data_IF_536115102867
#
_entry.id   IF_536115102867
#
_cell.length_a   1.000
_cell.length_b   1.000
_cell.length_c   1.000
_cell.angle_alpha   90.00
_cell.angle_beta   90.00
_cell.angle_gamma   90.00
#
_symmetry.space_group_name_H-M   'P 1'
#
loop_
_entity.id
_entity.type
_entity.pdbx_description
1 polymer ?
#
# COMPACT_ATOMS: atom_id res chain seq x y z
N UNK A 1 62.63 -25.76 68.88
CA UNK A 1 63.37 -24.82 67.75
C UNK A 1 61.84 -24.59 66.81
N UNK A 2 61.53 -23.57 66.77
CA UNK A 2 60.03 -23.31 65.93
C UNK A 2 60.54 -22.43 64.97
N UNK A 3 60.32 -22.98 64.05
CA UNK A 3 60.44 -22.42 62.28
C UNK A 3 58.97 -22.24 61.81
N UNK A 4 58.87 -20.24 61.84
CA UNK A 4 57.65 -19.65 61.00
C UNK A 4 57.37 -20.09 59.57
N UNK A 5 56.36 -20.00 58.99
CA UNK A 5 56.28 -20.43 57.73
C UNK A 5 55.57 -19.14 57.46
N UNK A 6 55.86 -18.25 56.65
CA UNK A 6 55.27 -16.90 56.37
C UNK A 6 54.17 -17.53 55.09
N UNK A 7 53.10 -16.66 55.04
CA UNK A 7 52.09 -17.43 54.23
C UNK A 7 51.36 -15.87 53.13
N UNK A 8 51.98 -16.12 52.26
CA UNK A 8 51.99 -15.05 50.65
C UNK A 8 50.77 -15.39 50.52
N UNK A 9 49.91 -13.72 50.89
CA UNK A 9 48.49 -13.84 50.07
C UNK A 9 48.41 -13.16 48.30
N UNK A 10 47.97 -13.97 47.50
CA UNK A 10 47.96 -13.97 46.46
C UNK A 10 46.56 -13.07 46.45
N UNK A 11 45.70 -11.93 45.71
CA UNK A 11 44.86 -11.47 45.20
C UNK A 11 44.69 -12.20 43.50
N UNK A 12 43.72 -12.86 43.42
CA UNK A 12 43.15 -12.95 42.48
C UNK A 12 42.02 -12.25 41.88
N UNK A 13 42.21 -11.30 41.23
CA UNK A 13 41.68 -10.45 40.36
C UNK A 13 40.62 -11.53 39.14
N UNK A 14 39.07 -11.92 39.81
CA UNK A 14 38.43 -12.77 39.33
C UNK A 14 37.84 -11.32 38.27
N UNK A 15 37.94 -11.74 36.50
CA UNK A 15 37.70 -10.97 35.45
C UNK A 15 36.22 -11.56 35.28
N UNK A 16 34.99 -10.82 35.52
CA UNK A 16 34.09 -11.70 35.66
C UNK A 16 33.38 -10.85 33.96
N UNK A 17 33.79 -11.72 32.81
CA UNK A 17 33.04 -11.79 31.78
C UNK A 17 31.21 -11.98 31.80
N UNK A 18 30.60 -10.81 31.77
CA UNK A 18 29.43 -10.61 31.65
C UNK A 18 28.76 -11.84 29.89
N UNK A 19 28.91 -13.01 30.05
CA UNK A 19 28.14 -13.37 28.73
C UNK A 19 26.69 -12.62 28.30
N UNK A 20 26.75 -11.89 27.74
CA UNK A 20 25.31 -11.03 27.46
C UNK A 20 24.98 -12.24 26.69
N UNK A 21 23.42 -12.61 27.50
CA UNK A 21 22.56 -13.58 26.82
C UNK A 21 21.87 -12.41 25.51
N UNK A 22 22.35 -12.92 24.57
CA UNK A 22 21.42 -12.64 23.03
C UNK A 22 20.64 -13.55 23.01
N UNK A 23 19.75 -13.19 23.30
CA UNK A 23 18.23 -13.76 23.25
C UNK A 23 17.79 -13.77 21.57
N UNK A 24 17.82 -14.59 20.86
CA UNK A 24 17.12 -14.44 19.55
C UNK A 24 16.16 -13.89 19.56
N UNK A 25 16.16 -12.88 18.69
CA UNK A 25 15.05 -11.95 18.11
C UNK A 25 14.23 -13.54 17.49
N UNK A 26 13.11 -13.81 18.52
CA UNK A 26 11.88 -14.58 17.44
C UNK A 26 11.61 -13.82 16.73
N UNK A 27 11.98 -14.33 14.58
CA UNK A 27 11.87 -13.88 13.87
C UNK A 27 10.11 -14.41 13.77
N UNK A 28 9.37 -13.05 13.66
CA UNK A 28 8.08 -13.41 13.08
C UNK A 28 8.05 -14.00 12.20
N UNK A 29 7.42 -15.26 11.88
CA UNK A 29 7.78 -15.94 11.02
C UNK A 29 6.69 -15.90 10.13
N UNK A 30 6.95 -15.64 8.56
CA UNK A 30 6.26 -15.25 7.48
C UNK A 30 4.47 -15.99 7.57
N UNK A 31 3.40 -15.26 7.29
CA UNK A 31 2.08 -15.72 7.79
C UNK A 31 1.22 -15.49 6.36
N UNK A 32 1.31 -16.37 5.38
CA UNK A 32 0.89 -15.96 3.74
C UNK A 32 2.17 -17.36 3.53
N UNK A 33 2.41 -17.84 2.88
CA UNK A 33 3.84 -18.42 2.93
C UNK A 33 4.53 -17.59 1.71
N UNK A 34 5.76 -17.19 2.91
CA UNK A 34 6.80 -16.15 2.43
C UNK A 34 6.12 -14.60 2.16
N UNK A 35 4.96 -14.67 2.68
CA UNK A 35 4.13 -13.27 3.20
C UNK A 35 4.84 -12.36 3.84
N UNK A 36 4.10 -11.25 4.40
CA UNK A 36 4.41 -10.73 5.90
C UNK A 36 3.41 -10.24 6.49
N UNK A 37 2.82 -9.58 7.20
CA UNK A 37 2.27 -8.88 8.09
C UNK A 37 1.95 -7.89 7.99
N UNK A 38 0.14 -7.62 7.59
CA UNK A 38 -0.41 -6.15 7.48
C UNK A 38 -1.47 -5.95 8.14
N UNK A 39 -1.69 -4.67 8.61
CA UNK A 39 -2.91 -4.23 9.32
C UNK A 39 -4.10 -4.08 7.99
N UNK A 40 -5.39 -4.37 8.78
CA UNK A 40 -6.72 -4.52 7.55
C UNK A 40 -6.83 -2.95 6.79
N UNK A 41 -6.19 -2.57 7.25
CA UNK A 41 -6.55 -0.52 6.51
C UNK A 41 -6.21 -1.02 5.27
N UNK A 42 -5.04 -1.58 5.19
CA UNK A 42 -3.81 -1.95 3.64
C UNK A 42 -5.29 -2.68 3.00
N UNK A 43 -5.84 -3.27 3.51
CA UNK A 43 -6.71 -4.31 2.78
C UNK A 43 -7.97 -4.82 2.91
N UNK A 44 -8.55 -3.28 2.97
CA UNK A 44 -10.23 -2.95 3.59
C UNK A 44 -11.19 -4.19 3.22
N UNK A 45 -11.19 -4.21 1.78
CA UNK A 45 -12.35 -5.34 1.46
C UNK A 45 -12.14 -6.69 2.22
N UNK A 46 -10.70 -6.90 2.80
CA UNK A 46 -10.64 -8.14 3.05
C UNK A 46 -11.96 -8.99 4.25
N UNK A 47 -12.49 -10.08 4.13
CA UNK A 47 -13.21 -10.41 4.90
C UNK A 47 -13.04 -11.94 5.62
N UNK A 48 -12.89 -12.02 6.70
CA UNK A 48 -12.91 -13.43 7.48
C UNK A 48 -14.05 -14.52 7.61
N UNK A 49 -14.19 -16.04 7.15
CA UNK A 49 -15.81 -16.55 7.32
C UNK A 49 -14.97 -17.64 8.21
N UNK A 50 -16.21 -17.73 8.82
CA UNK A 50 -16.16 -19.07 9.80
C UNK A 50 -17.51 -20.32 9.38
N UNK A 51 -17.25 -21.16 8.62
CA UNK A 51 -18.19 -21.71 8.36
C UNK A 51 -18.44 -23.28 8.89
N UNK A 52 -19.50 -23.31 9.63
CA UNK A 52 -20.02 -24.76 10.71
C UNK A 52 -20.54 -26.06 10.02
N UNK A 53 -20.05 -26.47 8.97
CA UNK A 53 -20.44 -27.74 8.90
C UNK A 53 -20.07 -29.04 9.48
N UNK A 54 -19.19 -28.67 10.66
CA UNK A 54 -19.37 -30.22 11.61
C UNK A 54 -18.26 -29.43 12.65
N UNK A 55 -17.86 -30.68 13.65
CA UNK A 55 -17.74 -29.98 15.01
C UNK A 55 -16.31 -28.61 14.96
N UNK A 56 -15.40 -28.63 14.13
CA UNK A 56 -14.44 -27.26 13.97
C UNK A 56 -14.87 -26.95 12.85
N UNK A 57 -15.20 -25.35 13.00
CA UNK A 57 -15.25 -24.37 11.90
C UNK A 57 -14.20 -24.32 10.69
N UNK A 58 -14.64 -24.41 9.66
CA UNK A 58 -13.41 -23.91 8.48
C UNK A 58 -13.56 -22.67 8.35
N UNK A 59 -12.25 -22.04 8.13
CA UNK A 59 -11.73 -20.86 7.79
C UNK A 59 -11.64 -20.79 6.41
N UNK A 60 -12.47 -19.89 5.96
CA UNK A 60 -11.88 -19.09 4.68
C UNK A 60 -11.85 -17.95 4.63
N UNK A 61 -11.31 -17.38 3.92
CA UNK A 61 -11.34 -15.43 3.06
C UNK A 61 -12.03 -15.48 2.27
N UNK A 62 -12.77 -13.94 2.16
CA UNK A 62 -14.08 -13.64 1.49
C UNK A 62 -13.56 -12.37 1.03
N UNK A 63 -13.94 -11.50 -0.30
CA UNK A 63 -13.73 -9.91 -0.62
C UNK A 63 -15.06 -9.05 -0.28
N UNK A 64 -15.12 -8.05 0.10
CA UNK A 64 -16.40 -7.16 0.28
C UNK A 64 -16.30 -6.52 -0.98
N UNK A 65 -17.40 -6.61 -2.20
CA UNK A 65 -18.14 -5.94 -3.12
C UNK A 65 -18.72 -5.38 -3.51
N UNK A 66 -19.63 -4.97 -1.98
CA UNK A 66 -20.78 -3.97 -1.77
C UNK A 66 -21.15 -3.98 -0.16
N UNK A 67 -22.03 -3.19 -0.46
CA UNK A 67 -22.40 -2.92 1.60
C UNK A 67 -22.92 -4.04 1.66
N UNK A 68 -23.59 -4.81 0.81
CA UNK A 68 -24.24 -6.17 1.67
C UNK A 68 -24.01 -7.50 0.82
N UNK A 69 -22.74 -7.60 0.36
CA UNK A 69 -22.18 -8.14 -1.28
C UNK A 69 -20.81 -8.79 -0.24
N UNK A 70 -20.37 -9.78 -0.74
CA UNK A 70 -19.24 -10.17 -0.55
C UNK A 70 -18.49 -11.47 -1.65
N UNK A 71 -17.88 -11.97 -1.87
CA UNK A 71 -17.99 -12.61 -2.97
C UNK A 71 -16.54 -13.87 -2.17
N UNK A 72 -16.84 -14.96 -2.68
CA UNK A 72 -15.97 -16.35 -2.22
C UNK A 72 -15.81 -17.36 -3.13
N UNK A 73 -14.84 -18.22 -2.61
CA UNK A 73 -15.20 -19.87 -3.70
C UNK A 73 -16.58 -20.42 -2.78
N UNK A 74 -16.67 -21.32 -4.65
CA UNK A 74 -17.94 -22.23 -3.83
C UNK A 74 -17.53 -22.91 -3.36
N UNK A 75 -16.34 -23.63 -3.09
CA UNK A 75 -16.26 -24.90 -2.67
C UNK A 75 -15.87 -24.80 -0.76
N UNK A 76 -15.69 -23.24 -0.36
CA UNK A 76 -15.99 -23.04 0.50
C UNK A 76 -17.60 -23.21 1.22
N UNK A 77 -18.43 -22.85 0.91
CA UNK A 77 -20.03 -22.29 0.81
C UNK A 77 -20.95 -23.60 0.71
N UNK A 78 -20.37 -24.26 -0.01
CA UNK A 78 -21.33 -25.37 -0.62
C UNK A 78 -21.65 -26.40 0.36
N UNK A 79 -22.86 -26.89 -0.21
CA UNK A 79 -24.06 -27.29 1.40
C UNK A 79 -23.73 -26.71 2.19
N UNK A 80 -23.48 -25.54 2.54
CA UNK A 80 -23.57 -24.76 3.62
C UNK A 80 -25.01 -23.96 3.47
N UNK A 81 -25.83 -23.55 4.82
CA UNK A 81 -27.06 -22.68 5.26
C UNK A 81 -26.50 -21.52 5.27
N UNK A 82 -27.31 -20.63 5.30
CA UNK A 82 -26.49 -19.26 5.82
C UNK A 82 -26.67 -19.01 7.26
N UNK A 83 -27.05 -19.77 7.97
CA UNK A 83 -27.11 -19.69 9.60
C UNK A 83 -25.85 -20.17 9.97
N UNK A 84 -25.32 -21.14 9.01
CA UNK A 84 -23.65 -21.68 9.52
C UNK A 84 -22.80 -21.17 8.74
N UNK A 85 -22.75 -19.67 8.13
CA UNK A 85 -21.51 -19.06 7.91
C UNK A 85 -21.80 -17.64 8.65
N UNK A 86 -20.25 -17.37 9.32
CA UNK A 86 -20.34 -15.70 10.07
C UNK A 86 -19.45 -15.42 9.44
N UNK A 87 -19.64 -13.96 8.96
CA UNK A 87 -18.89 -13.05 8.63
C UNK A 87 -17.59 -12.44 9.25
N UNK A 88 -16.44 -11.88 9.28
CA UNK A 88 -15.94 -10.83 9.68
C UNK A 88 -14.75 -9.69 9.09
N UNK A 89 -15.52 -8.57 9.11
CA UNK A 89 -14.55 -7.63 8.70
C UNK A 89 -14.18 -6.78 9.31
N UNK A 90 -13.00 -5.74 8.85
CA UNK A 90 -12.10 -4.88 9.84
C UNK A 90 -11.48 -5.14 10.39
N UNK A 91 -11.11 -6.62 10.24
CA UNK A 91 -10.20 -7.22 11.57
C UNK A 91 -8.58 -7.41 11.05
N UNK A 92 -7.78 -7.06 11.81
CA UNK A 92 -6.34 -7.77 11.90
C UNK A 92 -5.90 -9.16 12.23
N UNK A 93 -6.70 -8.98 13.34
CA UNK A 93 -5.93 -10.82 14.26
C UNK A 93 -7.42 -11.41 14.18
N UNK A 94 -7.48 -12.82 13.57
CA UNK A 94 -8.26 -13.39 14.03
C UNK A 94 -9.29 -13.66 15.25
N UNK A 95 -7.99 -13.73 16.55
CA UNK A 95 -8.78 -13.24 18.33
C UNK A 95 -9.86 -12.20 17.99
N UNK A 96 -9.28 -11.38 17.11
CA UNK A 96 -10.56 -9.83 17.18
C UNK A 96 -12.22 -10.40 17.13
N UNK A 97 -12.33 -11.43 16.41
CA UNK A 97 -13.48 -12.15 15.78
C UNK A 97 -14.73 -12.96 17.77
N UNK A 98 -15.86 -12.60 17.50
CA UNK A 98 -16.65 -12.43 18.51
C UNK A 98 -18.10 -12.49 18.06
N UNK A 99 -19.23 -13.30 18.67
CA UNK A 99 -20.43 -12.92 18.48
C UNK A 99 -20.90 -11.46 18.25
N UNK A 100 -20.29 -10.62 18.91
CA UNK A 100 -20.91 -9.28 18.80
C UNK A 100 -20.74 -8.98 17.91
N UNK A 101 -19.18 -9.09 17.04
CA UNK A 101 -19.37 -8.85 15.61
C UNK A 101 -19.37 -9.49 14.89
N UNK A 102 -19.91 -10.73 14.48
CA UNK A 102 -19.93 -12.02 13.85
C UNK A 102 -21.01 -11.38 12.73
N UNK A 103 -21.34 -11.10 11.39
CA UNK A 103 -22.49 -10.48 10.53
C UNK A 103 -22.86 -11.73 10.17
N UNK A 104 -24.37 -11.82 10.07
CA UNK A 104 -25.56 -12.83 9.72
C UNK A 104 -25.07 -12.81 7.86
N UNK A 105 -25.28 -13.65 7.52
CA UNK A 105 -25.48 -13.49 6.12
C UNK A 105 -27.22 -14.22 5.84
N UNK A 106 -27.87 -13.79 5.30
CA UNK A 106 -29.18 -13.39 4.32
C UNK A 106 -29.35 -14.60 3.22
N UNK A 107 -28.23 -14.81 2.35
CA UNK A 107 -28.35 -15.64 1.26
C UNK A 107 -27.08 -16.01 0.79
N UNK A 108 -26.76 -16.99 0.12
CA UNK A 108 -25.76 -17.97 -0.54
C UNK A 108 -26.04 -18.58 -2.00
N UNK A 109 -24.93 -17.66 -2.49
CA UNK A 109 -26.03 -17.98 -3.88
C UNK A 109 -24.57 -18.84 -4.85
N UNK A 110 -24.21 -19.84 -5.09
CA UNK A 110 -22.94 -20.96 -5.99
C UNK A 110 -23.46 -20.17 -7.30
N UNK A 111 -22.06 -20.40 -8.01
CA UNK A 111 -22.22 -20.18 -9.05
C UNK A 111 -22.65 -21.21 -10.03
N UNK A 112 -23.79 -21.27 -11.07
CA UNK A 112 -24.11 -23.02 -11.70
C UNK A 112 -22.92 -23.74 -12.19
N UNK A 113 -21.92 -23.28 -12.41
CA UNK A 113 -20.95 -23.92 -13.67
C UNK A 113 -19.90 -24.59 -12.03
N UNK A 114 -20.29 -24.31 -10.94
CA UNK A 114 -19.73 -25.10 -9.84
C UNK A 114 -19.18 -26.81 -9.93
N UNK A 115 -18.35 -27.02 -10.25
CA UNK A 115 -18.34 -28.60 -10.20
C UNK A 115 -16.93 -28.92 -8.70
N UNK A 116 -17.31 -29.42 -8.20
CA UNK A 116 -16.76 -30.14 -6.74
C UNK A 116 -15.09 -31.19 -6.82
N UNK A 117 -15.18 -31.18 -8.66
CA UNK A 117 -14.47 -32.30 -8.65
C UNK A 117 -13.01 -31.58 -9.61
N UNK A 118 -13.60 -30.41 -10.64
CA UNK A 118 -12.80 -29.88 -11.22
C UNK A 118 -12.38 -28.49 -11.09
N UNK A 119 -12.72 -28.00 -9.69
CA UNK A 119 -12.84 -26.81 -9.13
C UNK A 119 -13.57 -25.80 -9.99
N UNK A 120 -13.94 -25.87 -11.86
CA UNK A 120 -14.54 -24.82 -12.76
C UNK A 120 -16.27 -24.34 -11.88
N UNK A 121 -16.09 -23.21 -12.17
CA UNK A 121 -16.59 -21.88 -11.16
C UNK A 121 -17.14 -22.00 -9.90
N UNK A 122 -15.58 -22.49 -8.95
CA UNK A 122 -15.32 -22.04 -7.96
C UNK A 122 -15.74 -20.73 -7.48
N UNK A 123 -17.05 -20.16 -7.78
CA UNK A 123 -17.18 -18.97 -7.19
C UNK A 123 -18.72 -18.78 -6.49
N UNK A 124 -18.59 -18.15 -5.16
CA UNK A 124 -20.09 -18.09 -4.81
C UNK A 124 -20.47 -16.27 -4.11
N UNK A 125 -21.74 -15.81 -4.10
CA UNK A 125 -21.69 -14.73 -3.44
C UNK A 125 -22.43 -15.14 -2.39
N UNK A 126 -21.89 -14.24 -0.78
CA UNK A 126 -22.64 -13.95 0.21
C UNK A 126 -23.80 -12.76 0.20
N UNK A 127 -24.28 -12.84 0.81
CA UNK A 127 -25.80 -11.69 0.95
C UNK A 127 -25.32 -11.28 2.21
N UNK A 128 -24.97 -10.24 3.15
CA UNK A 128 -25.01 -10.19 4.53
C UNK A 128 -26.57 -9.70 4.79
N UNK A 129 -27.07 -10.38 6.33
CA UNK A 129 -28.68 -9.78 6.66
C UNK A 129 -28.49 -7.86 6.95
N UNK A 130 -27.51 -7.46 6.88
CA UNK A 130 -27.31 -5.79 7.41
C UNK A 130 -26.88 -5.39 6.63
N UNK A 131 -26.50 -4.14 5.74
CA UNK A 131 -25.57 -3.96 4.69
C UNK A 131 -24.47 -3.44 5.87
N UNK A 132 -23.30 -3.41 5.34
CA UNK A 132 -22.05 -2.47 5.79
C UNK A 132 -22.17 -1.08 6.30
N UNK A 133 -21.39 -0.49 7.19
CA UNK A 133 -20.87 0.76 6.78
C UNK A 133 -19.41 0.80 6.83
N UNK A 134 -18.81 1.49 5.30
CA UNK A 134 -17.77 1.59 5.30
C UNK A 134 -17.10 2.42 6.09
N UNK A 135 -15.58 2.32 6.16
CA UNK A 135 -14.84 3.11 7.28
C UNK A 135 -13.58 2.75 6.94
N UNK A 136 -12.70 3.48 7.13
CA UNK A 136 -10.96 2.88 6.42
C UNK A 136 -10.36 1.54 6.70
N UNK A 137 -11.05 0.42 7.55
CA UNK A 137 -10.96 -0.38 7.52
C UNK A 137 -12.38 -1.44 6.98
N UNK A 138 -12.98 -1.00 6.38
CA UNK A 138 -14.18 -1.88 5.58
C UNK A 138 -14.65 -1.45 4.20
N UNK A 139 -13.94 -1.66 3.47
CA UNK A 139 -14.36 -1.01 1.98
C UNK A 139 -14.60 -1.73 1.20
N UNK A 140 -15.66 -1.64 0.14
CA UNK A 140 -15.40 -2.93 -1.29
C UNK A 140 -14.50 -2.87 -1.69
N UNK A 141 -13.83 -3.72 -2.93
CA UNK A 141 -12.64 -4.18 -3.58
C UNK A 141 -13.43 -3.28 -5.29
N UNK A 142 -12.91 -3.18 -6.32
CA UNK A 142 -13.58 -2.73 -7.19
C UNK A 142 -13.29 -4.16 -8.12
N UNK A 143 -14.65 -4.24 -8.81
CA UNK A 143 -14.52 -5.61 -9.71
C UNK A 143 -13.62 -4.83 -10.93
N UNK A 144 -13.54 -5.73 -11.75
CA UNK A 144 -12.62 -5.53 -12.98
C UNK A 144 -13.79 -5.51 -14.61
N UNK A 145 -14.85 -4.17 -14.36
CA UNK A 145 -15.82 -3.86 -15.30
C UNK A 145 -15.21 -2.98 -16.34
N UNK A 146 -13.91 -2.83 -16.10
CA UNK A 146 -13.58 -1.91 -17.34
C UNK A 146 -11.99 -2.17 -18.13
N UNK A 147 -11.82 -3.67 -17.56
CA UNK A 147 -11.09 -4.71 -18.08
C UNK A 147 -11.50 -5.60 -19.02
N UNK A 148 -10.31 -5.87 -20.14
CA UNK A 148 -10.99 -6.85 -21.40
C UNK A 148 -10.48 -8.08 -20.80
N UNK A 149 -12.09 -9.10 -20.87
CA UNK A 149 -12.07 -9.97 -20.32
C UNK A 149 -11.24 -11.22 -20.64
N UNK A 150 -10.89 -11.20 -22.20
CA UNK A 150 -9.91 -11.58 -23.07
C UNK A 150 -8.49 -11.56 -22.97
N UNK A 151 -7.95 -10.41 -22.06
CA UNK A 151 -6.33 -10.22 -21.88
C UNK A 151 -6.21 -9.80 -20.26
N UNK A 152 -7.16 -9.83 -19.60
CA UNK A 152 -6.89 -9.29 -18.19
C UNK A 152 -7.30 -10.42 -17.19
N UNK A 153 -6.59 -10.47 -15.84
CA UNK A 153 -5.05 -9.94 -15.94
C UNK A 153 -4.23 -10.66 -16.62
N UNK A 154 -2.95 -9.86 -17.62
CA UNK A 154 -2.19 -10.46 -18.51
C UNK A 154 -0.26 -11.29 -17.45
N UNK A 155 -0.40 -12.35 -18.11
CA UNK A 155 0.90 -12.65 -17.42
C UNK A 155 2.19 -11.71 -17.45
N UNK A 156 2.68 -11.99 -16.22
CA UNK A 156 3.87 -10.89 -15.68
C UNK A 156 3.09 -9.91 -15.05
N UNK A 157 2.11 -9.79 -14.94
CA UNK A 157 1.33 -8.73 -13.88
C UNK A 157 1.64 -8.96 -12.81
N UNK A 158 1.73 -7.99 -11.83
CA UNK A 158 2.15 -8.38 -10.40
C UNK A 158 0.52 -7.97 -9.49
N UNK A 159 0.15 -9.16 -8.71
CA UNK A 159 -1.03 -9.22 -7.58
C UNK A 159 -0.17 -9.07 -6.69
N UNK A 160 -1.38 -8.78 -5.31
CA UNK A 160 -0.96 -9.11 -4.16
C UNK A 160 -2.55 -10.25 -3.74
N UNK A 161 -1.93 -11.00 -3.08
CA UNK A 161 -2.54 -12.12 -1.90
C UNK A 161 -2.66 -11.72 -0.88
N UNK A 162 -3.73 -12.08 0.05
CA UNK A 162 -3.71 -11.44 1.53
C UNK A 162 -4.68 -12.84 2.80
N UNK A 163 -4.52 -13.06 3.27
CA UNK A 163 -5.43 -14.02 4.27
C UNK A 163 -4.39 -14.07 5.75
N UNK A 164 -5.44 -15.25 6.30
CA UNK A 164 -4.93 -15.37 7.81
C UNK A 164 -4.76 -17.16 7.44
N UNK A 165 -4.55 -17.67 6.61
CA UNK A 165 -4.24 -18.74 6.01
C UNK A 165 -2.64 -19.42 6.83
N UNK A 166 -2.74 -21.18 7.14
CA UNK A 166 -1.58 -21.47 7.46
C UNK A 166 -0.12 -20.88 6.65
N UNK A 167 0.55 -21.14 7.41
CA UNK A 167 2.29 -20.63 6.72
C UNK A 167 2.73 -21.89 6.09
N UNK A 168 2.47 -23.18 6.36
CA UNK A 168 2.66 -24.15 5.70
C UNK A 168 2.17 -25.28 5.87
N UNK A 169 1.96 -25.95 4.57
CA UNK A 169 1.03 -27.13 4.06
C UNK A 169 0.28 -27.92 5.34
N UNK A 170 -0.57 -28.28 5.59
CA UNK A 170 -1.26 -28.60 6.98
C UNK A 170 -0.61 -28.29 8.47
N UNK A 171 -0.20 -26.68 8.01
CA UNK A 171 -0.38 -26.33 9.16
C UNK A 171 -1.79 -25.37 10.26
N UNK A 172 -1.47 -24.78 11.41
CA UNK A 172 -2.21 -24.14 12.21
C UNK A 172 -2.62 -22.77 11.28
N UNK A 173 -3.60 -22.03 11.08
CA UNK A 173 -4.27 -20.62 10.92
C UNK A 173 -3.31 -19.60 11.49
N UNK A 174 -3.68 -18.41 10.82
CA UNK A 174 -2.47 -17.24 11.75
C UNK A 174 -3.58 -16.77 11.78
N UNK A 175 -3.02 -15.99 13.55
CA UNK A 175 -4.08 -14.61 14.03
C UNK A 175 -4.18 -13.84 13.25
N UNK A 176 -2.68 -13.21 12.89
CA UNK A 176 -2.71 -11.77 12.08
C UNK A 176 -2.84 -11.92 10.63
N UNK A 177 -3.55 -10.89 10.25
CA UNK A 177 -3.92 -10.85 8.53
C UNK A 177 -2.10 -10.74 7.87
N UNK A 178 -1.89 -11.62 6.82
CA UNK A 178 -0.32 -11.31 6.23
C UNK A 178 -0.94 -11.38 4.77
N UNK A 179 -0.10 -10.59 3.65
CA UNK A 179 0.06 -10.60 2.45
C UNK A 179 0.96 -10.64 1.98
N UNK A 180 1.47 -10.98 0.27
CA UNK A 180 2.28 -11.11 -0.10
C UNK A 180 2.44 -10.39 -1.31
N UNK A 181 3.54 -10.68 -2.65
CA UNK A 181 3.46 -9.82 -3.81
C UNK A 181 3.57 -11.60 -4.56
N UNK A 182 2.80 -11.17 -5.85
CA UNK A 182 3.11 -13.01 -6.99
C UNK A 182 2.71 -12.35 -8.32
N UNK A 183 3.04 -13.41 -9.10
CA UNK A 183 3.34 -12.51 -10.45
C UNK A 183 2.16 -13.73 -10.74
N UNK A 184 1.32 -12.70 -12.05
CA UNK A 184 0.24 -13.90 -12.69
C UNK A 184 1.35 -14.61 -13.74
N UNK A 185 1.10 -15.72 -13.51
CA UNK A 185 1.88 -17.13 -14.30
C UNK A 185 1.37 -17.06 -15.47
N UNK A 186 -0.28 -17.46 -15.68
CA UNK A 186 -1.19 -17.64 -16.65
C UNK A 186 -2.49 -16.99 -16.98
N UNK A 187 -2.49 -16.10 -18.03
CA UNK A 187 -3.64 -15.51 -18.12
C UNK A 187 -4.64 -15.92 -18.95
N UNK A 188 -5.84 -15.40 -19.46
CA UNK A 188 -6.96 -15.66 -20.02
C UNK A 188 -6.67 -16.38 -21.46
N UNK A 189 -5.51 -16.32 -22.26
CA UNK A 189 -4.97 -17.09 -23.26
C UNK A 189 -4.17 -17.75 -23.29
N UNK A 190 -3.72 -17.90 -22.08
CA UNK A 190 -2.56 -18.72 -21.98
C UNK A 190 -2.78 -20.38 -21.02
N UNK A 191 -2.30 -21.19 -21.35
CA UNK A 191 -2.70 -22.69 -20.88
C UNK A 191 -1.36 -23.90 -20.17
N UNK A 192 -1.25 -22.38 -19.30
CA UNK A 192 0.33 -23.00 -18.67
C UNK A 192 -0.02 -22.27 -17.09
N UNK A 193 0.13 -22.90 -16.55
CA UNK A 193 -0.07 -23.25 -14.82
C UNK A 193 0.90 -24.26 -14.53
N UNK A 194 2.22 -24.05 -14.58
CA UNK A 194 3.19 -24.59 -13.91
C UNK A 194 3.11 -26.24 -14.36
N UNK A 195 3.15 -26.93 -13.46
CA UNK A 195 3.33 -28.77 -13.59
C UNK A 195 1.74 -28.86 -13.78
N UNK A 196 0.85 -28.16 -13.81
CA UNK A 196 -0.50 -28.46 -13.90
C UNK A 196 -1.42 -28.77 -15.19
N UNK A 197 -0.41 -28.10 -16.40
CA UNK A 197 -0.59 -27.88 -17.66
C UNK A 197 -1.81 -27.36 -17.85
N UNK A 198 -2.39 -27.39 -19.15
CA UNK A 198 -3.50 -27.22 -19.54
C UNK A 198 -4.97 -26.87 -18.69
N UNK A 199 -5.01 -28.31 -17.95
CA UNK A 199 -6.09 -28.65 -17.28
C UNK A 199 -6.74 -27.54 -16.90
N UNK A 200 -5.86 -26.98 -16.13
CA UNK A 200 -5.93 -25.83 -14.98
C UNK A 200 -6.37 -24.01 -15.08
N UNK A 201 -6.00 -24.01 -16.46
CA UNK A 201 -5.64 -22.47 -17.14
C UNK A 201 -6.64 -22.68 -18.03
N UNK A 202 -7.90 -22.68 -17.91
CA UNK A 202 -9.33 -22.30 -18.57
C UNK A 202 -9.26 -20.89 -18.40
N UNK A 203 -9.96 -20.58 -19.17
CA UNK A 203 -11.44 -19.68 -19.38
C UNK A 203 -11.55 -18.75 -18.14
N UNK A 204 -12.29 -19.82 -16.89
CA UNK A 204 -12.40 -18.94 -15.82
C UNK A 204 -11.46 -18.98 -14.36
N UNK A 205 -10.10 -19.77 -14.82
CA UNK A 205 -8.91 -19.81 -13.91
C UNK A 205 -7.80 -18.95 -14.17
N UNK A 206 -7.03 -18.45 -13.36
CA UNK A 206 -5.84 -17.99 -13.77
C UNK A 206 -4.88 -18.72 -12.46
N UNK A 207 -3.23 -18.41 -12.84
CA UNK A 207 -2.49 -19.09 -11.86
C UNK A 207 -1.77 -17.67 -11.32
N UNK A 208 -1.22 -17.58 -10.52
CA UNK A 208 -0.50 -16.75 -9.69
C UNK A 208 0.43 -17.70 -8.39
N UNK A 209 1.85 -16.55 -8.39
CA UNK A 209 2.72 -17.72 -8.02
C UNK A 209 4.43 -17.11 -8.00
N UNK A 210 5.18 -17.57 -7.47
CA UNK A 210 6.51 -18.18 -7.76
C UNK A 210 6.72 -19.15 -8.48
N UNK A 211 7.52 -18.84 -9.61
CA UNK A 211 8.33 -20.20 -10.12
C UNK A 211 8.90 -21.30 -9.41
N UNK A 212 9.63 -20.71 -8.79
CA UNK A 212 10.56 -21.06 -7.73
C UNK A 212 9.74 -21.52 -6.29
N UNK A 213 8.54 -20.96 -6.27
CA UNK A 213 8.22 -21.81 -5.11
C UNK A 213 8.30 -20.48 -4.07
N UNK A 214 8.14 -20.74 -2.47
CA UNK A 214 8.26 -20.11 -1.32
C UNK A 214 7.49 -18.74 -1.12
N UNK A 215 6.27 -18.24 -2.06
CA UNK A 215 5.52 -17.85 -2.22
C UNK A 215 3.93 -18.08 -2.29
N UNK A 216 2.89 -18.73 -1.68
CA UNK A 216 1.52 -18.70 -2.18
C UNK A 216 0.63 -18.23 -0.74
N UNK A 217 -0.56 -18.76 -1.23
CA UNK A 217 -1.61 -18.98 -0.34
C UNK A 217 -1.69 -20.29 0.03
N UNK A 218 -2.42 -20.45 0.92
CA UNK A 218 -2.26 -22.14 1.60
C UNK A 218 -4.08 -22.11 2.48
N UNK A 219 -4.00 -23.41 3.39
CA UNK A 219 -5.35 -23.82 3.52
C UNK A 219 -6.02 -23.05 4.47
N UNK A 220 -6.90 -22.14 4.57
CA UNK A 220 -7.50 -20.86 5.27
C UNK A 220 -7.94 -19.62 4.60
N UNK A 221 -6.62 -19.54 3.14
CA UNK A 221 -6.92 -18.96 2.47
C UNK A 221 -8.03 -18.28 1.22
N UNK A 222 -8.60 -19.67 1.04
CA UNK A 222 -9.27 -19.90 -0.11
C UNK A 222 -10.62 -18.82 -0.18
N UNK A 223 -11.06 -18.86 -1.12
CA UNK A 223 -12.31 -17.13 -1.49
C UNK A 223 -11.53 -16.02 -1.11
N UNK A 224 -10.18 -16.18 -0.43
CA UNK A 224 -9.61 -14.75 -0.22
C UNK A 224 -9.22 -14.00 -1.80
N UNK A 225 -8.65 -12.76 -1.66
CA UNK A 225 -8.38 -12.07 -2.90
C UNK A 225 -7.58 -12.14 -3.67
N UNK A 226 -7.19 -12.36 -5.06
CA UNK A 226 -6.30 -11.98 -5.72
C UNK A 226 -6.25 -10.41 -6.26
N UNK A 227 -5.65 -9.87 -6.19
CA UNK A 227 -5.96 -8.49 -6.21
C UNK A 227 -4.86 -7.70 -7.01
N UNK A 228 -4.93 -6.92 -8.63
CA UNK A 228 -4.50 -6.29 -9.16
C UNK A 228 -4.25 -4.72 -8.96
N UNK A 229 -3.05 -3.88 -8.61
CA UNK A 229 -3.35 -2.39 -8.63
C UNK A 229 -3.20 -2.14 -10.23
N UNK A 230 -3.98 -1.16 -10.31
CA UNK A 230 -4.15 -0.43 -11.97
C UNK A 230 -3.76 1.18 -11.38
N UNK A 231 -3.87 2.01 -12.24
CA UNK A 231 -3.94 3.61 -12.44
C UNK A 231 -5.49 3.84 -11.77
N UNK A 232 -6.47 3.00 -12.07
CA UNK A 232 -7.55 3.27 -11.69
C UNK A 232 -7.88 2.68 -9.82
N UNK A 233 -7.02 2.49 -9.22
CA UNK A 233 -7.05 1.45 -8.06
C UNK A 233 -6.96 0.40 -8.03
N UNK A 234 -6.91 -0.81 -6.95
CA UNK A 234 -6.98 -1.93 -6.65
C UNK A 234 -8.39 -2.73 -6.98
N UNK A 235 -7.81 -3.74 -7.77
CA UNK A 235 -8.92 -4.61 -9.04
C UNK A 235 -8.97 -6.24 -8.53
N UNK A 236 -9.99 -6.67 -8.21
CA UNK A 236 -10.08 -8.33 -7.61
C UNK A 236 -9.90 -8.80 -9.20
N UNK A 237 -9.14 -9.66 -9.22
CA UNK A 237 -8.24 -10.46 -10.49
C UNK A 237 -8.85 -11.86 -10.31
N UNK A 238 -9.04 -12.30 -9.06
CA UNK A 238 -8.92 -13.64 -8.92
C UNK A 238 -10.01 -13.90 -7.14
N UNK A 239 -10.10 -15.09 -7.24
CA UNK A 239 -10.46 -15.40 -5.60
C UNK A 239 -9.69 -17.15 -5.63
N UNK A 240 -8.67 -17.46 -4.64
CA UNK A 240 -8.10 -18.40 -3.84
C UNK A 240 -8.89 -19.72 -4.08
N UNK A 241 -8.62 -20.23 -4.91
CA UNK A 241 -9.65 -21.44 -5.08
C UNK A 241 -8.64 -23.13 -4.39
N UNK A 242 -7.57 -23.68 -5.47
CA UNK A 242 -7.17 -24.91 -5.36
C UNK A 242 -5.42 -24.95 -5.44
N UNK A 243 -4.30 -25.67 -4.88
CA UNK A 243 -3.39 -25.88 -5.22
C UNK A 243 -2.97 -27.17 -4.69
N UNK A 244 -1.62 -27.32 -5.71
CA UNK A 244 -0.65 -28.68 -5.28
C UNK A 244 -0.22 -28.50 -3.73
N UNK A 245 -0.54 -28.68 -2.76
CA UNK A 245 0.11 -28.25 -1.73
C UNK A 245 0.51 -26.74 -1.65
N UNK A 246 1.36 -25.91 -0.64
CA UNK A 246 1.59 -24.48 -1.02
C UNK A 246 2.81 -24.07 -0.82
N UNK A 247 2.97 -23.16 -1.72
CA UNK A 247 4.21 -22.72 -2.37
C UNK A 247 5.13 -23.59 -2.59
N UNK A 248 4.87 -24.55 -3.24
CA UNK A 248 5.85 -25.69 -3.95
C UNK A 248 6.46 -25.30 -5.68
N UNK A 249 7.76 -25.68 -5.46
CA UNK A 249 8.33 -25.05 -7.45
C UNK A 249 7.04 -25.59 -7.84
N UNK A 250 7.10 -24.93 -9.16
CA UNK A 250 6.26 -25.19 -10.61
C UNK A 250 4.76 -25.85 -10.32
N UNK A 251 4.51 -25.45 -8.98
CA UNK A 251 2.71 -25.34 -8.90
C UNK A 251 2.29 -24.04 -7.97
N UNK A 252 2.42 -23.03 -8.75
CA UNK A 252 1.80 -21.65 -8.43
C UNK A 252 0.39 -22.24 -8.12
N UNK A 253 -0.60 -21.39 -7.10
CA UNK A 253 -1.86 -20.91 -6.95
C UNK A 253 -2.86 -21.23 -8.18
N UNK A 254 -3.74 -21.36 -7.81
CA UNK A 254 -4.95 -21.21 -9.02
C UNK A 254 -6.21 -20.45 -8.33
N UNK A 255 -6.83 -19.68 -9.08
CA UNK A 255 -7.57 -18.72 -8.62
C UNK A 255 -9.00 -18.52 -9.85
N UNK A 256 -9.95 -19.08 -9.16
CA UNK A 256 -11.05 -18.37 -10.09
C UNK A 256 -10.81 -16.99 -10.85
N UNK A 257 -11.43 -16.79 -11.85
CA UNK A 257 -11.33 -15.53 -12.59
C UNK A 257 -11.97 -14.70 -12.97
N UNK A 258 -12.10 -13.46 -11.94
CA UNK A 258 -13.55 -13.12 -11.67
C UNK A 258 -14.06 -11.91 -12.66
N UNK A 259 -13.40 -11.46 -13.80
CA UNK A 259 -13.69 -11.12 -15.19
C UNK A 259 -14.72 -12.45 -15.66
N UNK A 260 -14.70 -13.46 -15.84
CA UNK A 260 -15.41 -14.42 -16.26
C UNK A 260 -16.76 -14.74 -15.54
N UNK A 261 -16.85 -14.04 -14.86
CA UNK A 261 -17.66 -14.42 -13.53
C UNK A 261 -19.01 -12.92 -13.45
N UNK A 262 -18.38 -11.97 -14.34
CA UNK A 262 -18.78 -10.47 -14.02
C UNK A 262 -20.43 -10.48 -14.58
N UNK A 263 -20.85 -11.01 -15.89
CA UNK A 263 -21.78 -11.08 -16.02
C UNK A 263 -22.79 -11.95 -15.20
N UNK A 264 -22.88 -12.98 -14.11
CA UNK A 264 -23.17 -13.76 -13.23
C UNK A 264 -23.67 -12.99 -12.04
N UNK A 265 -21.78 -12.13 -11.52
CA UNK A 265 -22.10 -11.25 -10.47
C UNK A 265 -23.30 -10.62 -10.70
N UNK A 266 -23.18 -9.55 -11.90
CA UNK A 266 -23.89 -8.38 -11.87
C UNK A 266 -25.46 -8.55 -11.98
N UNK A 267 -26.41 -9.66 -12.16
CA UNK A 267 -27.30 -10.07 -11.87
C UNK A 267 -27.98 -10.06 -10.40
N UNK A 268 -26.71 -10.23 -9.62
CA UNK A 268 -27.46 -10.43 -8.11
C UNK A 268 -27.06 -8.98 -7.39
N UNK A 269 -25.17 -8.55 -7.82
CA UNK A 269 -24.25 -7.55 -7.03
C UNK A 269 -24.95 -6.48 -8.06
N UNK A 270 -25.93 -5.28 -7.52
CA UNK A 270 -26.12 -3.93 -8.73
C UNK A 270 -24.57 -3.25 -8.42
N UNK A 271 -24.48 -2.72 -9.95
CA UNK A 271 -22.76 -1.62 -9.91
C UNK A 271 -22.94 -0.94 -8.47
N UNK A 272 -21.85 -0.92 -7.74
CA UNK A 272 -21.40 -0.23 -6.76
C UNK A 272 -20.54 1.04 -6.98
N UNK A 273 -21.63 2.41 -6.93
CA UNK A 273 -21.12 3.40 -7.92
C UNK A 273 -20.69 4.52 -6.55
N UNK A 274 -19.89 5.43 -5.91
CA UNK A 274 -19.57 6.10 -5.27
C UNK A 274 -18.37 7.05 -6.02
N UNK A 275 -18.58 7.93 -5.04
CA UNK A 275 -17.18 8.81 -4.85
C UNK A 275 -15.77 7.95 -4.51
N UNK A 276 -14.56 8.41 -5.13
CA UNK A 276 -13.74 7.38 -5.02
C UNK A 276 -12.95 7.96 -3.63
N UNK A 277 -12.36 6.62 -3.08
CA UNK A 277 -11.00 6.79 -1.77
C UNK A 277 -10.56 8.03 -2.25
N UNK A 278 -9.63 8.57 -1.37
CA UNK A 278 -8.61 9.44 -1.43
C UNK A 278 -7.40 8.54 -1.53
N UNK A 279 -6.36 9.82 -2.93
CA UNK A 279 -5.36 9.05 -3.47
C UNK A 279 -4.35 9.02 -1.93
N UNK A 280 -3.49 8.07 -2.44
CA UNK A 280 -2.44 7.27 -1.13
C UNK A 280 -1.31 7.54 -1.68
N UNK A 281 -0.09 7.13 -0.79
CA UNK A 281 1.37 7.81 -0.52
C UNK A 281 1.71 8.82 -1.44
N UNK A 282 1.12 10.06 -1.04
CA UNK A 282 1.01 11.50 -1.43
C UNK A 282 2.41 12.01 -1.19
N UNK A 283 3.24 12.11 -2.05
CA UNK A 283 4.44 13.28 -1.29
C UNK A 283 4.71 14.24 -2.17
N UNK A 284 5.25 15.67 -1.75
CA UNK A 284 5.57 16.29 -1.81
C UNK A 284 6.99 17.17 -2.04
N UNK A 285 7.99 17.50 -3.02
CA UNK A 285 9.40 17.20 -3.03
C UNK A 285 9.42 18.61 -3.49
N UNK A 286 10.04 19.30 -2.81
CA UNK A 286 10.35 20.55 -3.27
C UNK A 286 11.68 20.84 -4.64
N UNK A 287 11.36 22.05 -5.32
CA UNK A 287 12.15 21.99 -6.81
C UNK A 287 12.96 22.91 -6.72
N UNK A 288 13.82 23.52 -7.76
CA UNK A 288 14.28 24.60 -8.11
C UNK A 288 13.03 25.57 -8.76
N UNK A 289 12.93 27.21 -8.34
CA UNK A 289 12.57 27.83 -8.57
C UNK A 289 11.31 28.08 -8.76
N UNK A 290 10.88 28.12 -7.14
CA UNK A 290 9.38 28.43 -6.79
C UNK A 290 8.54 26.91 -7.01
N UNK A 291 9.21 26.08 -7.19
CA UNK A 291 8.59 24.55 -7.71
C UNK A 291 8.50 23.31 -6.98
N UNK A 292 6.95 22.74 -6.48
CA UNK A 292 7.13 21.78 -5.61
C UNK A 292 6.60 20.55 -6.85
N UNK A 293 6.89 19.24 -6.72
CA UNK A 293 6.23 18.53 -7.38
C UNK A 293 5.63 17.70 -6.58
N UNK A 294 4.38 17.35 -6.48
CA UNK A 294 3.73 16.23 -6.06
C UNK A 294 3.03 14.96 -6.77
N UNK A 295 2.99 14.00 -6.00
CA UNK A 295 3.27 12.46 -6.67
C UNK A 295 1.98 11.94 -5.79
N UNK A 296 1.97 11.10 -6.22
CA UNK A 296 0.26 10.21 -5.97
C UNK A 296 0.13 8.77 -6.23
N UNK A 297 0.00 7.62 -5.07
CA UNK A 297 -0.58 6.64 -6.11
C UNK A 297 -2.05 6.67 -6.12
N UNK A 298 -2.64 6.02 -7.20
CA UNK A 298 -4.37 5.43 -7.63
C UNK A 298 -4.88 5.15 -6.15
N UNK A 299 -5.95 6.07 -5.61
CA UNK A 299 -6.92 5.21 -4.95
C UNK A 299 -7.33 3.97 -4.42
N UNK A 300 -7.10 3.31 -3.77
CA UNK A 300 -7.44 2.00 -3.33
C UNK A 300 -8.97 0.98 -3.81
N UNK A 301 -9.76 2.48 -4.00
CA UNK A 301 -11.24 2.53 -4.51
C UNK A 301 -11.98 3.24 -5.34
N UNK A 302 -12.35 3.30 -6.62
CA UNK A 302 -12.13 4.37 -7.65
C UNK A 302 -13.86 4.69 -7.65
N UNK A 303 -14.43 4.04 -6.19
CA UNK A 303 -15.91 3.93 -6.64
C UNK A 303 -16.96 2.93 -7.43
N UNK A 304 -16.21 2.11 -7.91
CA UNK A 304 -16.99 1.71 -9.11
C UNK A 304 -17.11 2.59 -10.17
N UNK A 305 -16.05 3.43 -10.61
CA UNK A 305 -16.66 4.22 -11.53
C UNK A 305 -14.56 4.47 -12.44
N UNK A 306 -14.61 4.74 -13.81
CA UNK A 306 -13.09 5.41 -13.60
C UNK A 306 -12.88 6.96 -13.14
N UNK A 307 -11.98 6.73 -13.19
CA UNK A 307 -11.11 7.86 -12.00
C UNK A 307 -11.06 9.05 -13.41
N UNK A 308 -11.70 9.70 -13.40
CA UNK A 308 -11.65 10.96 -14.73
C UNK A 308 -10.36 11.79 -14.16
N UNK A 309 -9.96 12.46 -13.17
CA UNK A 309 -8.54 12.88 -12.77
C UNK A 309 -8.49 13.67 -11.01
N UNK A 310 -7.43 14.04 -10.98
CA UNK A 310 -6.96 14.50 -9.98
C UNK A 310 -7.18 16.15 -8.98
N UNK A 311 -7.39 16.57 -8.40
CA UNK A 311 -7.24 18.17 -8.10
C UNK A 311 -6.20 17.71 -6.67
N UNK A 312 -5.39 18.67 -6.66
CA UNK A 312 -4.13 18.84 -6.12
C UNK A 312 -4.28 20.59 -5.34
N UNK A 313 -4.53 20.87 -4.21
CA UNK A 313 -4.86 21.64 -3.54
C UNK A 313 -3.70 21.89 -2.43
N UNK A 314 -3.63 23.46 -2.07
CA UNK A 314 -3.10 24.10 -0.66
C UNK A 314 -4.69 24.06 0.09
N UNK A 315 -4.04 23.13 1.20
CA UNK A 315 -4.80 23.46 2.60
C UNK A 315 -4.17 24.39 3.32
N UNK A 316 -4.90 25.39 3.90
CA UNK A 316 -4.50 26.49 4.66
C UNK A 316 -4.76 25.91 6.31
N UNK A 317 -4.18 26.37 7.23
CA UNK A 317 -4.31 26.20 8.72
C UNK A 317 -5.91 26.32 8.95
N UNK A 318 -6.82 26.88 8.41
CA UNK A 318 -8.62 26.87 8.73
C UNK A 318 -9.14 26.06 8.04
N UNK A 319 -8.61 25.46 7.30
CA UNK A 319 -9.41 23.97 6.72
C UNK A 319 -9.79 24.48 5.17
N UNK A 320 -9.06 25.55 4.89
CA UNK A 320 -9.64 26.03 3.39
C UNK A 320 -8.87 25.65 2.33
N UNK A 321 -9.63 25.46 1.24
CA UNK A 321 -8.45 24.47 0.52
C UNK A 321 -8.69 25.26 -1.31
N UNK A 322 -7.64 25.73 -1.55
CA UNK A 322 -6.90 26.21 -2.54
C UNK A 322 -6.68 25.15 -3.33
N UNK A 323 -7.52 25.26 -4.89
CA UNK A 323 -6.97 24.42 -5.88
C UNK A 323 -5.65 25.18 -6.66
N UNK A 324 -4.46 24.14 -7.12
CA UNK A 324 -3.41 25.05 -7.87
C UNK A 324 -3.13 23.83 -8.99
N UNK A 325 -3.46 22.46 -9.26
CA UNK A 325 -3.30 21.78 -10.02
C UNK A 325 -4.46 20.60 -10.26
N UNK A 326 -4.59 20.49 -11.60
CA UNK A 326 -5.53 19.49 -11.91
C UNK A 326 -4.93 18.65 -13.07
N UNK A 327 -4.88 17.30 -12.81
CA UNK A 327 -4.20 16.39 -13.27
C UNK A 327 -5.04 15.24 -13.55
N UNK A 328 -4.68 14.34 -15.18
CA UNK A 328 -5.39 12.96 -15.50
C UNK A 328 -4.25 11.94 -14.26
N UNK A 329 -2.92 12.23 -14.14
CA UNK A 329 -2.38 10.80 -13.30
C UNK A 329 -1.45 11.98 -12.94
N UNK A 330 -0.71 10.92 -11.61
CA UNK A 330 0.47 11.73 -10.99
C UNK A 330 1.91 12.08 -11.95
N UNK A 331 2.37 12.10 -12.13
CA UNK A 331 2.87 13.56 -10.90
C UNK A 331 1.91 14.95 -11.45
N UNK A 332 2.10 16.27 -10.93
CA UNK A 332 1.48 17.35 -11.07
C UNK A 332 2.85 18.44 -10.21
N UNK A 333 3.06 19.10 -11.00
CA UNK A 333 3.86 20.53 -10.67
C UNK A 333 3.27 22.11 -10.57
N UNK A 334 3.49 22.20 -9.00
CA UNK A 334 3.05 23.39 -8.23
C UNK A 334 3.75 24.25 -9.00
N UNK A 335 3.64 25.57 -9.94
CA UNK A 335 4.29 26.81 -10.03
C UNK A 335 4.29 27.81 -9.34
N UNK A 336 5.28 29.06 -9.35
CA UNK A 336 5.08 30.34 -8.96
C UNK A 336 4.65 30.37 -7.31
N UNK A 337 5.56 29.27 -6.82
CA UNK A 337 5.30 29.74 -5.19
C UNK A 337 6.45 30.37 -4.84
N UNK A 338 6.09 31.00 -3.75
CA UNK A 338 6.87 32.28 -3.03
C UNK A 338 8.45 31.43 -2.40
N UNK A 339 8.98 31.41 -2.45
CA UNK A 339 10.47 30.54 -1.68
C UNK A 339 10.15 31.03 -0.18
N UNK A 340 11.03 30.24 0.60
CA UNK A 340 10.34 29.94 2.09
C UNK A 340 8.90 29.87 2.39
N UNK A 341 8.08 30.11 1.60
CA UNK A 341 6.79 29.32 2.47
C UNK A 341 6.64 27.86 2.38
N UNK A 342 5.78 27.49 3.49
CA UNK A 342 5.45 25.89 3.58
C UNK A 342 4.34 25.95 3.43
N UNK A 343 3.84 24.96 2.12
CA UNK A 343 2.92 24.48 1.57
C UNK A 343 2.56 23.14 2.55
N UNK A 344 1.23 23.34 2.83
CA UNK A 344 0.26 21.99 2.97
C UNK A 344 -0.51 21.22 1.90
N UNK A 345 -0.23 20.22 1.51
CA UNK A 345 -0.53 20.34 -0.14
C UNK A 345 -1.59 18.48 0.28
N UNK A 346 -2.53 18.39 -0.45
CA UNK A 346 -3.58 17.29 -0.34
C UNK A 346 -4.12 17.35 -1.38
N UNK A 347 -4.35 15.92 -1.68
CA UNK A 347 -4.91 15.23 -3.12
C UNK A 347 -6.01 14.95 -3.38
N UNK A 348 -6.96 15.26 -4.09
CA UNK A 348 -8.69 14.26 -4.25
C UNK A 348 -8.83 13.74 -5.55
N UNK A 349 -9.21 12.61 -5.37
CA UNK A 349 -9.55 11.59 -6.47
C UNK A 349 -10.89 12.15 -7.47
N UNK A 350 -11.18 11.94 -8.43
CA UNK A 350 -12.29 12.78 -9.02
C UNK A 350 -12.99 11.37 -10.09
N UNK A 351 -14.04 11.23 -9.71
CA UNK A 351 -15.10 10.09 -10.83
C UNK A 351 -16.09 10.98 -11.30
N UNK A 352 -17.29 10.59 -12.28
CA UNK A 352 -18.25 11.32 -12.41
C UNK A 352 -19.06 11.40 -11.21
N UNK A 353 -19.08 10.72 -10.45
CA UNK A 353 -19.89 11.27 -9.21
C UNK A 353 -19.52 12.29 -8.25
N UNK A 354 -18.69 12.51 -8.21
CA UNK A 354 -17.38 13.50 -7.42
C UNK A 354 -15.96 13.15 -6.90
N UNK A 355 -15.49 14.27 -6.24
CA UNK A 355 -14.46 14.09 -5.78
C UNK A 355 -14.18 13.23 -4.21
N UNK A 356 -13.33 12.77 -3.63
CA UNK A 356 -12.86 11.98 -2.84
C UNK A 356 -12.53 13.24 -1.69
N UNK A 357 -12.68 12.39 -0.50
CA UNK A 357 -12.34 12.97 0.84
C UNK A 357 -10.78 13.59 0.63
N UNK A 358 -10.32 14.56 1.08
CA UNK A 358 -8.37 14.97 0.89
C UNK A 358 -7.58 13.92 1.13
N UNK A 359 -6.55 13.47 0.62
CA UNK A 359 -5.54 12.61 1.08
C UNK A 359 -5.16 13.08 2.63
N UNK A 360 -4.20 12.74 2.70
CA UNK A 360 -3.09 12.98 3.79
C UNK A 360 -2.80 14.30 3.79
N UNK A 361 -2.28 15.36 4.49
CA UNK A 361 -1.43 16.47 4.29
C UNK A 361 -0.06 15.91 4.34
N UNK A 362 0.46 16.85 3.28
CA UNK A 362 2.17 16.71 2.98
C UNK A 362 2.78 18.10 2.64
N UNK A 363 3.50 18.13 3.71
CA UNK A 363 4.30 18.75 3.73
C UNK A 363 5.54 19.54 3.02
N UNK A 364 5.64 20.71 2.22
CA UNK A 364 6.93 21.00 1.47
C UNK A 364 7.08 22.50 1.85
N UNK A 365 8.29 23.09 2.09
CA UNK A 365 9.39 23.94 1.42
C UNK A 365 9.56 24.55 0.27
N UNK A 366 9.08 25.68 -0.09
CA UNK A 366 9.66 26.16 -1.39
C UNK A 366 10.78 27.14 -1.67
N UNK A 367 11.85 26.31 -2.62
CA UNK A 367 12.73 26.57 -2.35
C UNK A 367 13.34 27.48 -3.83
N UNK A 368 14.83 28.64 -3.68
CA UNK A 368 15.08 28.98 -4.82
C UNK A 368 15.93 27.53 -5.58
N UNK A 369 16.67 26.96 -4.67
CA UNK A 369 16.93 25.87 -5.38
C UNK A 369 17.40 24.85 -4.44
N UNK A 370 17.52 23.49 -5.22
CA UNK A 370 17.59 22.34 -4.90
C UNK A 370 19.05 21.66 -5.24
N UNK A 371 19.96 21.17 -4.62
CA UNK A 371 21.29 20.24 -5.05
C UNK A 371 21.70 19.56 -3.82
N UNK A 372 22.32 18.78 -4.42
CA UNK A 372 22.71 17.06 -3.87
C UNK A 372 24.12 17.57 -2.66
N UNK A 373 24.73 17.84 -1.40
CA UNK A 373 25.57 17.67 -0.57
C UNK A 373 26.32 17.05 -0.92
N UNK A 374 27.63 17.38 -1.18
CA UNK A 374 28.33 18.63 -0.96
C UNK A 374 28.27 19.25 -2.23
N UNK A 375 28.09 20.93 -2.19
CA UNK A 375 27.80 21.68 -3.41
C UNK A 375 28.12 23.04 -3.37
N UNK A 376 28.41 23.44 -4.57
CA UNK A 376 28.69 24.89 -4.50
C UNK A 376 27.68 25.86 -5.21
N UNK A 377 27.61 26.72 -4.98
CA UNK A 377 26.35 27.75 -6.07
C UNK A 377 26.77 29.02 -6.04
N UNK A 378 27.35 29.53 -7.15
CA UNK A 378 27.42 31.20 -7.45
C UNK A 378 26.46 32.27 -6.60
N UNK A 379 27.10 33.09 -5.87
CA UNK A 379 26.36 33.91 -5.26
C UNK A 379 25.74 35.00 -6.01
N UNK A 380 26.44 35.13 -7.58
CA UNK A 380 25.01 35.45 -8.52
C UNK A 380 24.01 34.94 -8.82
N UNK A 381 23.96 33.71 -9.36
CA UNK A 381 22.84 33.38 -8.99
C UNK A 381 22.16 33.24 -8.09
N UNK A 382 22.16 33.34 -6.48
CA UNK A 382 21.56 33.36 -5.58
C UNK A 382 21.05 34.99 -5.31
N UNK A 383 21.91 35.91 -5.85
CA UNK A 383 20.96 37.04 -6.06
C UNK A 383 20.52 37.20 -6.90
N UNK A 384 20.09 36.73 -8.29
CA UNK A 384 19.33 36.72 -9.03
C UNK A 384 18.01 35.96 -8.60
N UNK A 385 17.65 34.91 -7.77
CA UNK A 385 16.78 34.42 -7.12
C UNK A 385 16.00 35.20 -6.18
N UNK A 386 16.50 36.08 -5.79
CA UNK A 386 15.68 37.51 -5.46
C UNK A 386 15.22 38.53 -5.84
N UNK A 387 16.04 38.57 -6.92
CA UNK A 387 15.40 40.28 -8.00
C UNK A 387 16.56 41.19 -6.97
N UNK A 388 18.01 41.13 -6.81
CA UNK A 388 18.91 41.59 -6.00
C UNK A 388 20.00 42.13 -7.12
N UNK A 389 19.96 43.46 -7.53
CA UNK A 389 21.31 44.10 -9.23
C UNK A 389 22.22 44.39 -8.38
N UNK A 390 23.42 44.17 -9.36
CA UNK A 390 24.02 45.64 -9.02
C UNK A 390 23.75 46.46 -9.40
N UNK A 391 23.84 47.75 -8.75
CA UNK A 391 23.08 49.07 -9.41
C UNK A 391 24.39 49.98 -8.38
N UNK A 392 24.79 51.05 -8.95
CA UNK A 392 25.79 52.30 -9.24
C UNK A 392 27.29 51.56 -8.14
N UNK A 393 27.73 50.67 -9.20
CA UNK A 393 28.81 49.92 -8.31
C UNK A 393 28.75 48.91 -7.40
N UNK A 394 27.78 48.86 -6.28
CA UNK A 394 27.46 48.79 -5.09
C UNK A 394 27.44 46.38 -5.61
N UNK A 395 27.81 46.06 -5.44
CA UNK A 395 27.54 44.55 -5.45
C UNK A 395 26.89 44.24 -4.41
N UNK A 396 25.83 43.17 -4.84
CA UNK A 396 25.19 42.71 -3.36
C UNK A 396 25.88 41.98 -2.74
N UNK A 397 25.65 41.31 -1.12
CA UNK A 397 26.31 40.80 -0.12
C UNK A 397 25.27 39.61 -0.08
N UNK A 398 25.95 38.48 -0.12
CA UNK A 398 25.31 37.49 0.48
C UNK A 398 25.37 36.84 1.67
N UNK A 399 24.64 36.48 2.63
CA UNK A 399 25.39 36.29 3.90
C UNK A 399 24.66 34.82 4.27
N UNK A 400 25.07 33.99 4.92
CA UNK A 400 24.28 32.78 5.98
C UNK A 400 23.82 33.37 7.01
N UNK A 401 22.43 33.15 7.17
CA UNK A 401 21.42 33.37 8.42
C UNK A 401 22.08 32.19 9.75
N UNK A 402 21.89 32.77 10.75
CA UNK A 402 22.41 32.39 12.11
C UNK A 402 22.16 30.50 12.36
N UNK A 403 20.75 30.34 11.89
CA UNK A 403 20.08 29.38 11.74
C UNK A 403 20.66 27.79 10.68
N UNK A 404 21.44 27.98 9.84
CA UNK A 404 21.90 27.78 8.67
C UNK A 404 23.46 27.34 8.29
N UNK A 405 24.36 28.19 9.32
CA UNK A 405 25.37 27.98 9.85
C UNK A 405 26.01 26.71 9.29
N UNK A 406 25.56 25.34 9.89
CA UNK A 406 25.96 24.21 10.17
C UNK A 406 25.79 23.61 8.97
N UNK A 407 24.63 24.23 7.68
CA UNK A 407 24.34 23.72 6.34
C UNK A 407 24.99 24.30 5.74
N UNK A 408 25.32 25.47 5.23
CA UNK A 408 26.10 25.79 4.37
C UNK A 408 26.56 27.05 4.84
N UNK A 409 28.22 27.50 3.99
CA UNK A 409 29.10 28.69 4.44
C UNK A 409 29.39 29.34 3.01
N UNK A 410 29.90 30.62 3.60
CA UNK A 410 30.29 31.65 1.99
C UNK A 410 31.63 30.67 1.70
N UNK A 411 32.17 30.88 0.29
CA UNK A 411 33.82 30.42 0.45
C UNK A 411 34.15 31.10 -0.89
N UNK A 412 34.72 32.36 -1.05
CA UNK A 412 34.80 33.06 -1.78
C UNK A 412 33.65 33.47 -2.70
N UNK A 413 33.52 33.28 -3.66
CA UNK A 413 32.32 33.96 -4.73
C UNK A 413 31.00 32.85 -4.32
N UNK A 414 31.15 32.12 -3.64
CA UNK A 414 30.34 30.88 -3.91
C UNK A 414 29.72 30.60 -2.70
N UNK A 415 28.74 30.14 -2.43
CA UNK A 415 27.95 29.16 -1.05
C UNK A 415 27.96 27.95 -1.47
N UNK A 416 28.92 27.05 -0.50
CA UNK A 416 29.04 26.18 0.17
C UNK A 416 27.90 25.36 0.83
N UNK A 417 27.19 24.49 0.07
CA UNK A 417 26.30 23.45 1.27
C UNK A 417 27.06 22.53 1.62
N UNK A 418 27.25 22.06 3.05
CA UNK A 418 28.18 21.35 3.60
C UNK A 418 27.36 19.91 4.16
N UNK A 419 26.10 20.08 3.98
CA UNK A 419 25.13 18.82 4.30
C UNK A 419 24.03 19.15 3.99
N UNK A 420 23.18 17.95 4.04
CA UNK A 420 21.93 17.84 3.69
C UNK A 420 20.78 18.71 4.96
N UNK A 421 19.65 19.81 4.14
CA UNK A 421 19.38 20.81 4.95
C UNK A 421 18.97 21.67 4.04
N UNK A 422 18.16 23.15 5.09
CA UNK A 422 17.68 23.94 4.49
C UNK A 422 18.97 24.87 4.91
N UNK A 423 19.64 25.51 3.62
CA UNK A 423 20.35 27.11 3.97
C UNK A 423 20.01 28.12 3.41
N UNK A 424 19.16 28.80 4.09
CA UNK A 424 18.59 30.15 4.30
C UNK A 424 20.07 31.20 4.51
N UNK A 425 19.96 31.85 3.20
CA UNK A 425 21.13 33.33 2.60
C UNK A 425 20.16 34.48 2.89
N UNK A 426 20.73 35.86 3.48
CA UNK A 426 20.10 37.13 3.43
C UNK A 426 21.04 37.50 2.24
N UNK A 427 20.14 38.45 1.34
CA UNK A 427 20.87 39.03 0.40
C UNK A 427 20.76 40.69 0.44
N UNK A 428 21.36 41.40 0.64
CA UNK A 428 21.36 43.14 0.65
C UNK A 428 22.09 43.47 -0.77
N UNK A 429 21.45 44.56 -1.04
CA UNK A 429 21.88 45.05 -2.34
C UNK A 429 22.22 46.94 -2.07
N UNK A 430 22.61 47.58 -3.10
CA UNK A 430 21.94 49.37 -3.30
C UNK A 430 20.90 49.46 -2.85
N UNK A 431 20.45 51.13 -2.33
CA UNK A 431 19.06 51.31 -2.40
C UNK A 431 18.35 50.38 -1.42
N UNK A 432 18.94 50.00 0.00
CA UNK A 432 18.26 48.90 0.66
C UNK A 432 17.36 48.02 -0.32
N UNK A 433 17.62 47.68 -0.70
CA UNK A 433 17.33 46.60 -1.36
C UNK A 433 17.78 44.95 -0.93
N UNK A 434 16.87 44.02 -0.45
CA UNK A 434 16.74 43.20 0.54
C UNK A 434 16.10 42.00 0.07
N UNK A 435 16.76 40.43 0.25
CA UNK A 435 16.21 39.16 -0.02
C UNK A 435 16.66 38.02 0.91
N UNK A 436 15.55 37.14 0.77
CA UNK A 436 16.16 35.76 1.56
C UNK A 436 15.59 34.94 0.55
N UNK A 437 16.86 34.12 0.25
CA UNK A 437 16.96 33.18 -0.71
C UNK A 437 16.98 32.13 0.22
N UNK A 438 16.57 30.66 -0.50
CA UNK A 438 16.16 29.33 0.03
C UNK A 438 16.75 28.40 -0.85
N UNK A 439 18.00 27.57 -0.21
CA UNK A 439 18.77 26.44 -0.97
C UNK A 439 18.31 25.05 -0.56
N UNK A 440 17.97 24.17 -0.68
CA UNK A 440 17.55 22.95 -0.21
C UNK A 440 19.36 21.71 -0.58
N UNK A 441 19.46 21.43 0.07
CA UNK A 441 20.76 20.53 0.25
C UNK A 441 19.89 18.99 0.38
N UNK A 442 20.39 18.13 -0.48
CA UNK A 442 19.33 16.85 -0.68
C UNK A 442 20.70 15.74 -0.50
#
# INVERSE_FOLDING_TARGET
>A
MRRKITALCAAGVALIVALGLITPVQGVSPRIVGGAPITISSTPWQASLSIRNSSNPTLCGASIIGASWLVTAAHCVAGSTPSNISVFVGITNLSGRSNQNALAVSGVTINPSWNSTTFNGDIALLQLATPLTFSTTVQPIALPLTQDPATWPAAGTIAQISGWGSTSFGGGYSDSLSAANVSILGGPNENTCGSYGSSFASFDKICAGKIGGGVDTCQGDSGGPLVVSTAAGAVLAGLTSVGNDCALANFPGIYARITTFLPWINQYVPPQTSIPNPPVNVTATSRPEGRVLVSWSAPTYSGGLAISGYQVSLLSQTGELTPVCAAAASPCLITDQQAGSALSVVVQAINSLGSSATSTPMEAIVVNGVRTAPAKVAQRLVTRWVGVTTQSGVKPRVRVAPSSRGICAIKGSQVALLRSGLCVLRVSGANSQQGTAYLLGT
#
